data_IF_617758264848
#
_entry.id   IF_617758264848
#
_cell.length_a   1.000
_cell.length_b   1.000
_cell.length_c   1.000
_cell.angle_alpha   90.00
_cell.angle_beta   90.00
_cell.angle_gamma   90.00
#
_symmetry.space_group_name_H-M   'P 1'
#
loop_
_entity.id
_entity.type
_entity.pdbx_description
1 polymer ?
#
# COMPACT_ATOMS: atom_id res chain seq x y z
N UNK A 1 -20.28 -5.62 10.46
CA UNK A 1 -19.49 -6.61 10.46
C UNK A 1 -18.13 -6.27 11.18
N UNK A 2 -17.67 -6.40 12.44
CA UNK A 2 -15.97 -5.82 12.40
C UNK A 2 -15.12 -7.43 11.78
N UNK A 3 -14.43 -7.14 10.43
CA UNK A 3 -13.93 -7.96 10.14
C UNK A 3 -12.63 -7.43 11.16
N UNK A 4 -11.61 -8.36 11.36
CA UNK A 4 -10.66 -8.81 12.32
C UNK A 4 -9.61 -7.84 11.20
N UNK A 5 -9.45 -7.06 11.28
CA UNK A 5 -8.46 -5.90 11.13
C UNK A 5 -7.30 -6.84 11.42
N UNK A 6 -6.01 -6.42 10.45
CA UNK A 6 -4.50 -6.61 11.19
C UNK A 6 -4.71 -6.10 12.59
N UNK A 7 -3.83 -6.31 14.12
CA UNK A 7 -5.00 -5.96 14.50
C UNK A 7 -4.34 -4.39 15.45
N UNK A 8 -5.31 -3.74 15.58
CA UNK A 8 -5.63 -2.50 16.58
C UNK A 8 -4.06 -2.34 17.48
N UNK A 9 -3.19 -1.70 17.08
CA UNK A 9 -1.87 -1.59 18.37
C UNK A 9 -0.97 -2.73 17.94
N UNK A 10 -1.28 -3.58 16.79
CA UNK A 10 -0.06 -4.93 16.99
C UNK A 10 1.33 -4.13 16.86
N UNK A 11 2.16 -4.44 17.85
CA UNK A 11 3.67 -3.58 17.75
C UNK A 11 3.93 -4.55 16.42
N UNK A 12 4.59 -3.53 15.66
CA UNK A 12 5.33 -3.95 14.71
C UNK A 12 6.77 -4.22 15.19
N UNK A 13 7.02 -5.11 15.31
CA UNK A 13 8.12 -5.54 16.29
C UNK A 13 9.43 -5.86 14.80
N UNK A 14 10.51 -5.01 15.14
CA UNK A 14 11.95 -5.16 13.91
C UNK A 14 11.86 -6.65 13.84
N UNK A 15 12.47 -6.73 12.49
CA UNK A 15 12.36 -8.35 11.75
C UNK A 15 12.14 -8.09 10.30
N UNK A 16 12.10 -9.56 10.03
CA UNK A 16 11.72 -9.84 8.89
C UNK A 16 10.27 -9.93 8.04
N UNK A 17 9.90 -8.96 7.48
CA UNK A 17 8.74 -9.35 6.89
C UNK A 17 8.76 -9.54 5.56
N UNK A 18 8.08 -11.02 5.34
CA UNK A 18 7.72 -12.19 3.87
C UNK A 18 7.05 -11.24 2.93
N UNK A 19 7.62 -11.18 1.82
CA UNK A 19 6.66 -11.02 0.87
C UNK A 19 5.52 -11.53 0.40
N UNK A 20 4.83 -10.82 -0.41
CA UNK A 20 3.67 -11.71 -1.07
C UNK A 20 3.99 -13.08 -1.51
N UNK A 21 5.22 -13.34 -2.44
CA UNK A 21 5.34 -14.62 -3.09
C UNK A 21 6.03 -15.72 -2.26
N UNK A 22 6.41 -15.26 -1.18
CA UNK A 22 6.43 -15.45 0.60
C UNK A 22 5.59 -16.36 1.35
N UNK A 23 4.50 -15.70 1.56
CA UNK A 23 3.33 -16.15 1.68
C UNK A 23 2.03 -16.65 0.64
N UNK A 24 2.25 -16.57 -0.23
CA UNK A 24 1.37 -17.47 -1.31
C UNK A 24 2.09 -18.68 -2.05
N UNK A 25 3.17 -19.19 -1.40
CA UNK A 25 3.25 -20.68 -1.74
C UNK A 25 3.85 -20.60 -2.91
N UNK A 26 4.81 -19.77 -3.83
CA UNK A 26 4.90 -19.53 -5.12
C UNK A 26 4.10 -19.67 -6.21
N UNK A 27 2.72 -19.41 -6.32
CA UNK A 27 1.78 -19.78 -7.27
C UNK A 27 1.81 -18.30 -8.22
N UNK A 28 2.84 -18.12 -8.92
CA UNK A 28 2.89 -16.52 -9.78
C UNK A 28 3.28 -15.57 -9.22
N UNK A 29 3.91 -15.64 -8.18
CA UNK A 29 3.88 -14.58 -7.47
C UNK A 29 3.30 -13.05 -7.32
N UNK A 30 2.03 -13.33 -8.02
CA UNK A 30 1.01 -11.98 -7.40
C UNK A 30 0.19 -12.22 -6.20
N UNK A 31 0.03 -11.39 -5.47
CA UNK A 31 -1.38 -11.45 -4.03
C UNK A 31 -2.51 -12.07 -4.42
N UNK A 32 -2.42 -13.23 -3.87
CA UNK A 32 -3.89 -14.11 -3.64
C UNK A 32 -5.15 -13.23 -4.26
N UNK A 33 -6.13 -13.74 -4.69
CA UNK A 33 -7.12 -12.79 -5.39
C UNK A 33 -6.84 -11.39 -5.99
N UNK A 34 -5.80 -11.02 -6.45
CA UNK A 34 -5.23 -10.55 -7.68
C UNK A 34 -4.92 -11.31 -8.87
N UNK A 35 -5.46 -10.36 -10.09
CA UNK A 35 -5.21 -10.84 -11.82
C UNK A 35 -3.97 -9.73 -12.03
N UNK A 36 -3.05 -10.57 -12.44
CA UNK A 36 -1.86 -9.05 -12.93
C UNK A 36 -1.37 -10.03 -14.57
N UNK A 37 -2.22 -10.77 -15.19
CA UNK A 37 -2.04 -11.24 -16.56
C UNK A 37 -1.90 -9.91 -17.33
N UNK A 38 -2.53 -9.25 -17.26
CA UNK A 38 -2.93 -8.18 -18.13
C UNK A 38 -1.36 -7.09 -18.75
N UNK A 39 -0.87 -6.87 -17.10
CA UNK A 39 -0.11 -6.10 -17.08
C UNK A 39 1.44 -6.70 -17.28
N UNK A 40 1.26 -8.07 -17.06
CA UNK A 40 2.58 -9.16 -17.63
C UNK A 40 2.72 -8.93 -18.96
N UNK A 41 1.55 -9.17 -19.32
CA UNK A 41 1.44 -9.57 -20.47
C UNK A 41 1.80 -7.82 -21.55
N UNK A 42 1.48 -6.74 -21.23
CA UNK A 42 1.95 -5.22 -21.76
C UNK A 42 3.31 -5.07 -21.61
N UNK A 43 3.78 -4.86 -19.99
CA UNK A 43 4.79 -4.71 -19.43
C UNK A 43 6.36 -5.61 -19.97
N UNK A 44 6.06 -6.96 -20.45
CA UNK A 44 6.95 -7.62 -21.16
C UNK A 44 7.07 -8.13 -23.14
N UNK A 45 6.06 -6.72 -23.66
CA UNK A 45 6.12 -6.78 -24.36
C UNK A 45 7.09 -5.74 -25.09
N UNK A 46 7.70 -6.11 -26.03
CA UNK A 46 9.51 -6.32 -26.69
C UNK A 46 9.28 -4.62 -27.11
N UNK A 47 8.22 -3.69 -28.04
CA UNK A 47 8.19 -2.42 -28.40
C UNK A 47 7.80 -1.83 -27.04
N UNK A 48 6.62 -2.33 -26.50
CA UNK A 48 6.49 -1.38 -24.87
C UNK A 48 7.27 -1.19 -23.92
N UNK A 49 8.53 -2.13 -23.87
CA UNK A 49 9.82 -2.25 -23.37
C UNK A 49 11.38 -1.32 -23.66
N UNK A 50 10.72 -1.58 -25.36
CA UNK A 50 11.72 0.12 -26.02
C UNK A 50 11.07 1.30 -25.99
N UNK A 51 9.99 1.61 -25.54
CA UNK A 51 8.92 2.81 -25.68
C UNK A 51 9.65 3.38 -24.42
N UNK A 52 9.68 2.72 -23.26
CA UNK A 52 9.98 2.65 -21.88
C UNK A 52 11.17 3.05 -21.52
N UNK A 53 12.25 2.99 -22.39
CA UNK A 53 13.42 2.69 -22.25
C UNK A 53 13.68 1.56 -21.10
N UNK A 54 13.37 0.34 -21.16
CA UNK A 54 14.04 -0.78 -20.29
C UNK A 54 15.41 -0.96 -20.98
N UNK A 55 16.31 -1.74 -20.20
CA UNK A 55 17.66 -2.38 -20.11
C UNK A 55 16.90 -3.62 -21.77
N UNK A 56 17.81 -4.08 -21.98
CA UNK A 56 17.73 -5.34 -22.53
C UNK A 56 17.49 -6.71 -22.21
N UNK A 57 16.97 -7.27 -22.21
CA UNK A 57 16.07 -8.78 -22.08
C UNK A 57 17.31 -9.63 -21.43
N UNK A 58 18.52 -9.56 -21.97
CA UNK A 58 19.59 -10.88 -21.08
C UNK A 58 20.36 -9.69 -19.50
N UNK A 59 19.68 -8.60 -19.44
CA UNK A 59 19.97 -7.86 -18.27
C UNK A 59 18.84 -8.03 -17.46
N UNK A 60 17.49 -7.78 -17.64
CA UNK A 60 16.65 -8.27 -17.07
C UNK A 60 15.16 -8.27 -17.71
N UNK A 61 15.21 -10.31 -17.72
CA UNK A 61 14.33 -11.25 -18.30
C UNK A 61 13.23 -10.40 -18.36
N UNK A 62 12.28 -10.73 -17.34
CA UNK A 62 11.27 -10.45 -17.41
C UNK A 62 10.73 -9.48 -16.11
N UNK A 63 9.59 -8.31 -16.56
CA UNK A 63 8.78 -7.85 -15.84
C UNK A 63 7.72 -8.49 -14.55
N UNK A 64 7.42 -8.21 -13.15
CA UNK A 64 6.89 -8.83 -12.47
C UNK A 64 6.12 -7.77 -11.56
N UNK A 65 5.06 -7.71 -11.23
CA UNK A 65 4.08 -6.80 -10.44
C UNK A 65 5.02 -6.79 -9.06
N UNK A 66 5.58 -8.01 -8.35
CA UNK A 66 5.76 -8.55 -6.97
C UNK A 66 6.77 -9.35 -7.69
N UNK A 67 8.11 -9.39 -7.01
CA UNK A 67 8.99 -10.19 -6.59
C UNK A 67 9.78 -10.63 -5.06
N UNK A 68 9.92 -11.86 -5.79
CA UNK A 68 10.37 -12.95 -4.00
C UNK A 68 11.48 -12.68 -3.88
N UNK A 69 12.49 -11.35 -4.74
CA UNK A 69 13.65 -11.60 -5.07
C UNK A 69 14.35 -10.26 -3.68
N UNK A 70 13.86 -9.53 -3.24
CA UNK A 70 13.51 -8.42 -2.04
C UNK A 70 13.46 -8.94 -0.80
N UNK A 71 14.28 -9.30 0.11
CA UNK A 71 14.50 -9.34 1.61
C UNK A 71 14.25 -7.64 2.12
N UNK A 72 13.17 -7.63 2.96
CA UNK A 72 13.06 -6.41 3.95
C UNK A 72 13.37 -7.14 5.25
N UNK A 73 13.29 -5.89 6.08
CA UNK A 73 13.42 -5.72 6.98
C UNK A 73 13.18 -4.65 7.99
N UNK A 74 12.01 -5.04 8.73
CA UNK A 74 11.68 -3.86 9.00
C UNK A 74 12.26 -3.26 10.31
N UNK A 75 12.56 -1.84 10.85
CA UNK A 75 13.16 -0.88 11.70
C UNK A 75 12.95 0.57 12.62
N UNK A 76 11.75 1.06 11.30
CA UNK A 76 11.39 2.27 11.94
C UNK A 76 10.23 2.65 12.92
N UNK A 77 9.81 1.47 13.04
CA UNK A 77 8.36 1.25 13.99
C UNK A 77 6.94 2.07 13.25
N UNK A 78 6.54 3.06 14.09
CA UNK A 78 5.70 4.31 13.59
C UNK A 78 5.75 5.36 12.97
N UNK A 79 5.40 5.63 11.86
CA UNK A 79 5.11 6.57 10.94
C UNK A 79 4.92 8.12 11.83
N UNK A 80 4.06 8.24 13.37
CA UNK A 80 3.44 9.03 13.24
C UNK A 80 4.51 10.50 14.02
N UNK A 81 5.45 9.89 14.52
CA UNK A 81 6.45 11.23 14.27
C UNK A 81 7.10 12.23 13.18
N UNK A 82 7.00 10.89 12.20
CA UNK A 82 7.68 11.44 11.11
C UNK A 82 6.66 12.38 9.93
N UNK A 83 5.00 11.94 10.17
CA UNK A 83 4.43 13.17 9.94
C UNK A 83 4.01 13.93 10.42
N UNK A 84 4.35 14.29 11.63
CA UNK A 84 4.44 15.27 13.10
C UNK A 84 5.39 16.53 12.53
N UNK A 85 6.36 15.51 12.50
CA UNK A 85 7.05 16.61 11.71
C UNK A 85 7.43 17.52 10.14
N UNK A 86 6.86 16.61 9.06
CA UNK A 86 6.44 17.06 8.16
C UNK A 86 5.23 18.27 8.16
N UNK A 87 4.30 17.94 8.80
CA UNK A 87 3.28 18.96 8.39
C UNK A 87 3.72 19.70 9.79
N UNK A 88 4.72 19.92 10.70
CA UNK A 88 5.20 20.79 11.47
C UNK A 88 5.78 22.20 10.76
N UNK A 89 6.38 21.37 9.37
CA UNK A 89 6.91 22.49 8.49
C UNK A 89 6.11 23.19 7.33
N UNK A 90 5.03 22.85 7.76
CA UNK A 90 3.82 23.45 6.15
C UNK A 90 3.68 22.48 5.02
N UNK A 91 3.85 21.02 4.82
CA UNK A 91 3.51 20.10 4.10
C UNK A 91 2.19 19.50 4.60
N UNK A 92 0.94 19.45 3.71
CA UNK A 92 -0.15 19.11 3.02
C UNK A 92 -0.10 17.18 3.03
N UNK A 93 -1.03 16.75 3.97
CA UNK A 93 -0.89 15.29 3.96
C UNK A 93 -2.54 15.18 3.87
N UNK A 94 -2.98 13.92 2.87
CA UNK A 94 -4.18 13.45 2.83
C UNK A 94 -4.23 12.17 3.04
N UNK A 95 -4.75 11.68 3.74
CA UNK A 95 -4.72 10.05 4.53
C UNK A 95 -6.22 9.71 3.98
N UNK A 96 -5.89 8.44 2.92
CA UNK A 96 -7.35 8.10 2.33
C UNK A 96 -7.64 6.14 2.70
N UNK A 97 -8.40 5.85 2.92
CA UNK A 97 -8.81 4.26 2.72
C UNK A 97 -9.40 3.74 2.23
N UNK A 98 -10.14 2.71 1.25
CA UNK A 98 -11.17 1.94 1.11
C UNK A 98 -11.59 1.76 1.90
N UNK A 99 -13.13 1.85 2.37
CA UNK A 99 -13.71 1.19 3.43
C UNK A 99 -13.90 -0.41 3.38
N UNK A 100 -13.91 -1.20 2.40
CA UNK A 100 -13.91 -2.75 2.14
C UNK A 100 -12.87 -3.28 1.54
N UNK A 101 -11.24 -2.17 2.17
CA UNK A 101 -10.11 -3.46 2.25
C UNK A 101 -10.13 -3.56 3.07
N UNK A 102 -9.66 -5.53 3.64
CA UNK A 102 -9.42 -6.19 4.36
C UNK A 102 -7.90 -6.36 5.09
N UNK A 103 -7.07 -5.80 3.94
CA UNK A 103 -5.38 -6.08 4.18
C UNK A 103 -4.99 -5.03 5.46
N UNK A 104 -5.35 -3.73 4.75
CA UNK A 104 -5.14 -2.26 5.68
C UNK A 104 -6.76 -1.69 6.07
N UNK A 105 -7.76 -1.78 7.26
CA UNK A 105 -8.90 -1.59 7.11
C UNK A 105 -9.10 0.12 7.68
N UNK A 106 -9.54 0.68 7.28
CA UNK A 106 -10.02 2.03 7.04
C UNK A 106 -10.00 2.41 8.71
N UNK A 107 -10.28 1.92 9.47
CA UNK A 107 -10.66 1.96 11.21
C UNK A 107 -9.25 1.98 11.70
N UNK A 108 -8.26 1.11 11.11
CA UNK A 108 -7.03 1.33 11.37
C UNK A 108 -6.45 2.28 11.17
N UNK A 109 -6.63 3.17 10.33
CA UNK A 109 -6.36 4.39 9.56
C UNK A 109 -6.62 5.54 10.33
N UNK A 110 -7.90 5.34 10.48
CA UNK A 110 -9.09 6.31 11.46
C UNK A 110 -8.08 6.62 12.98
N UNK A 111 -8.38 5.28 13.74
CA UNK A 111 -7.54 5.28 15.08
C UNK A 111 -5.88 5.94 15.06
N UNK A 112 -5.13 4.86 14.13
CA UNK A 112 -3.87 5.89 13.62
C UNK A 112 -3.80 7.70 13.42
N UNK A 113 -4.34 8.03 12.37
CA UNK A 113 -4.78 9.63 12.62
C UNK A 113 -5.54 9.94 13.49
N UNK A 114 -6.36 9.58 14.34
CA UNK A 114 -6.73 10.41 15.94
C UNK A 114 -5.58 10.23 16.89
N UNK A 115 -4.39 9.23 16.86
CA UNK A 115 -3.29 9.36 17.90
C UNK A 115 -2.34 10.22 17.12
N UNK A 116 -2.45 11.16 16.36
CA UNK A 116 -1.59 12.52 15.99
C UNK A 116 -1.92 13.41 16.53
N UNK A 117 -3.15 13.24 17.40
CA UNK A 117 -3.22 14.50 18.26
C UNK A 117 -3.96 15.84 17.87
N UNK A 118 -4.08 15.90 16.49
CA UNK A 118 -4.62 16.84 15.79
C UNK A 118 -5.42 17.53 15.46
N UNK A 119 -6.08 18.83 16.28
CA UNK A 119 -7.28 19.81 16.16
C UNK A 119 -8.39 19.35 15.33
N UNK A 120 -10.08 18.67 15.69
CA UNK A 120 -10.54 18.35 14.58
C UNK A 120 -10.70 20.39 14.43
N UNK A 121 -10.78 20.88 12.98
CA UNK A 121 -11.15 21.91 12.36
C UNK A 121 -12.00 21.85 10.89
N UNK A 122 -12.88 20.96 10.56
CA UNK A 122 -13.75 20.42 10.44
C UNK A 122 -14.20 19.08 10.15
N UNK A 123 -15.81 19.05 10.35
CA UNK A 123 -16.32 17.67 10.88
C UNK A 123 -16.41 16.67 9.78
N UNK A 124 -16.33 15.59 10.26
CA UNK A 124 -17.04 14.30 9.18
C UNK A 124 -18.24 14.34 8.35
N UNK A 125 -17.72 14.56 7.32
CA UNK A 125 -19.25 14.58 6.26
C UNK A 125 -18.88 14.00 5.06
N UNK A 126 -19.80 13.61 4.07
CA UNK A 126 -19.94 13.07 3.14
C UNK A 126 -19.15 13.75 2.26
N UNK A 127 -18.58 13.03 0.96
CA UNK A 127 -18.06 13.89 -0.23
C UNK A 127 -18.95 13.18 -1.30
N UNK A 128 -18.98 14.12 -2.43
CA UNK A 128 -19.87 13.81 -3.16
C UNK A 128 -19.24 13.81 -4.92
N UNK A 129 -19.35 13.08 -5.42
CA UNK A 129 -19.57 12.70 -6.99
C UNK A 129 -20.78 12.98 -7.71
N UNK A 130 -21.03 13.66 -8.76
CA UNK A 130 -21.70 13.19 -9.77
C UNK A 130 -23.04 12.98 -8.89
N UNK A 131 -23.68 13.97 -7.64
CA UNK A 131 -24.56 13.51 -7.16
C UNK A 131 -25.10 12.10 -6.15
N UNK A 132 -23.78 11.76 -6.26
CA UNK A 132 -23.89 10.46 -5.34
C UNK A 132 -22.57 10.29 -4.17
N UNK A 133 -22.79 9.65 -3.19
CA UNK A 133 -21.71 9.21 -1.97
C UNK A 133 -20.51 8.66 -2.69
N UNK A 134 -19.47 9.12 -2.26
CA UNK A 134 -18.60 8.46 -2.82
C UNK A 134 -17.49 8.24 -1.62
N UNK A 135 -17.41 8.99 -0.55
CA UNK A 135 -17.32 8.58 0.73
C UNK A 135 -17.49 9.54 1.98
#
# INVERSE_FOLDING_TARGET
MFGRAWPYKAIVKDGYVPSWPQLTSNIGGAPRCYDDEVANVWLNNGKVRKAIHTVQKNVVPSWYLCTGQLKYKHDLGSMVPYHKKLTSKGYRALIYSGDHDMCIPYTGTQAWTRSIGYKIVDEWRPWLVNDQVAG
#
